data_IF_856193068093
#
_entry.id   IF_856193068093
#
_cell.length_a   1.000
_cell.length_b   1.000
_cell.length_c   1.000
_cell.angle_alpha   90.00
_cell.angle_beta   90.00
_cell.angle_gamma   90.00
#
_symmetry.space_group_name_H-M   'P 1'
#
loop_
_entity.id
_entity.type
_entity.pdbx_description
1 polymer ?
#
# COMPACT_ATOMS: atom_id res chain seq x y z
N UNK A 1 5.67 -5.34 35.44
CA UNK A 1 5.14 -5.65 37.04
C UNK A 1 6.37 -7.14 37.21
N UNK A 2 7.39 -7.10 37.82
CA UNK A 2 7.71 -7.55 38.46
C UNK A 2 6.72 -8.51 39.72
N UNK A 3 5.75 -9.68 39.05
CA UNK A 3 4.94 -10.10 40.14
C UNK A 3 5.95 -11.61 41.26
N UNK A 4 5.79 -11.07 41.89
CA UNK A 4 6.74 -12.38 42.75
C UNK A 4 6.44 -14.02 42.57
N UNK A 5 7.51 -14.57 42.29
CA UNK A 5 7.28 -16.59 42.11
C UNK A 5 6.47 -17.11 42.83
N UNK A 6 5.29 -17.56 42.42
CA UNK A 6 4.63 -18.40 43.14
C UNK A 6 4.89 -19.45 44.19
N UNK A 7 4.25 -19.95 45.18
CA UNK A 7 4.89 -20.65 46.37
C UNK A 7 4.45 -22.04 45.66
N UNK A 8 5.23 -22.93 45.61
CA UNK A 8 5.26 -23.82 45.49
C UNK A 8 4.41 -24.96 46.74
N UNK A 9 4.75 -24.58 47.68
CA UNK A 9 3.97 -25.21 48.74
C UNK A 9 2.54 -25.22 48.95
N UNK A 10 2.01 -23.77 48.67
CA UNK A 10 0.35 -23.58 48.85
C UNK A 10 -0.39 -24.43 47.84
N UNK A 11 0.51 -24.22 46.42
CA UNK A 11 -0.05 -25.04 44.85
C UNK A 11 -0.60 -27.06 45.32
N UNK A 12 0.57 -27.22 46.34
CA UNK A 12 0.50 -28.58 46.51
C UNK A 12 -0.32 -28.56 47.96
N UNK A 13 -0.79 -27.76 48.54
CA UNK A 13 -1.69 -27.87 49.24
C UNK A 13 -3.46 -27.89 48.53
N UNK A 14 -3.13 -27.37 47.40
CA UNK A 14 -4.47 -27.20 46.53
C UNK A 14 -4.88 -28.32 45.86
N UNK A 15 -3.78 -29.44 45.79
CA UNK A 15 -3.78 -30.86 45.30
C UNK A 15 -3.30 -30.47 43.95
N UNK A 16 -2.96 -29.45 43.51
CA UNK A 16 -2.05 -28.94 42.10
C UNK A 16 -0.57 -29.92 42.52
N UNK A 17 -0.21 -30.61 41.64
CA UNK A 17 1.01 -31.22 41.41
C UNK A 17 1.69 -29.46 40.81
N UNK A 18 2.90 -29.22 41.96
CA UNK A 18 3.56 -28.05 41.56
C UNK A 18 4.44 -28.05 40.53
N UNK A 19 4.44 -28.71 39.46
CA UNK A 19 5.10 -28.63 37.90
C UNK A 19 3.92 -28.50 37.27
N UNK A 20 2.65 -28.32 37.28
CA UNK A 20 1.64 -28.04 36.43
C UNK A 20 1.44 -27.23 35.87
N UNK A 21 2.55 -26.32 35.46
CA UNK A 21 2.37 -24.82 34.95
C UNK A 21 2.19 -25.10 33.42
N UNK A 22 1.03 -24.20 32.84
CA UNK A 22 0.92 -25.16 31.20
C UNK A 22 2.16 -25.35 30.22
N UNK A 23 3.04 -26.19 30.22
CA UNK A 23 3.61 -26.28 29.08
C UNK A 23 2.66 -26.81 28.01
N UNK A 24 2.62 -25.28 26.96
CA UNK A 24 2.20 -25.97 25.57
C UNK A 24 1.96 -27.14 24.79
N UNK A 25 0.87 -27.53 24.57
CA UNK A 25 0.45 -28.59 24.41
C UNK A 25 1.26 -29.49 23.58
N UNK A 26 2.17 -30.48 23.74
CA UNK A 26 3.06 -31.33 23.17
C UNK A 26 1.92 -32.53 22.61
N UNK A 27 1.46 -32.76 21.83
CA UNK A 27 0.65 -33.73 20.91
C UNK A 27 2.13 -34.17 20.35
N UNK A 28 3.14 -34.64 20.05
CA UNK A 28 3.31 -35.40 19.29
C UNK A 28 3.02 -36.53 18.03
N UNK A 29 2.49 -35.90 17.00
CA UNK A 29 2.02 -36.72 16.39
C UNK A 29 3.02 -38.18 15.43
N UNK A 30 4.12 -37.64 15.83
CA UNK A 30 4.81 -38.31 15.35
C UNK A 30 6.01 -37.98 13.96
N UNK A 31 4.63 -36.88 13.43
CA UNK A 31 5.09 -36.25 11.94
C UNK A 31 6.49 -35.11 12.23
N UNK A 32 7.48 -35.54 11.60
CA UNK A 32 8.53 -35.24 11.67
C UNK A 32 8.46 -33.57 10.67
N UNK A 33 7.93 -32.95 11.06
CA UNK A 33 7.50 -31.84 9.99
C UNK A 33 9.60 -31.35 9.71
N UNK A 34 10.00 -31.64 8.45
CA UNK A 34 11.22 -30.96 8.20
C UNK A 34 11.29 -29.04 8.69
N UNK A 35 11.71 -28.81 9.06
CA UNK A 35 11.87 -27.48 9.17
C UNK A 35 11.80 -27.06 7.91
N UNK A 36 11.24 -26.43 7.43
CA UNK A 36 11.10 -25.58 6.05
C UNK A 36 11.91 -24.18 6.28
N UNK A 37 13.43 -24.31 5.76
CA UNK A 37 14.48 -23.52 5.61
C UNK A 37 13.96 -22.82 4.41
N UNK A 38 13.28 -22.05 3.98
CA UNK A 38 12.76 -21.16 2.97
C UNK A 38 14.29 -20.36 2.72
N UNK A 39 15.32 -21.33 1.94
CA UNK A 39 16.15 -19.91 1.46
C UNK A 39 15.37 -18.79 0.87
N UNK A 40 16.04 -17.97 1.51
CA UNK A 40 15.05 -16.73 0.95
C UNK A 40 15.08 -16.55 -0.85
N UNK A 41 14.20 -16.09 -1.36
CA UNK A 41 14.53 -16.40 -2.80
C UNK A 41 15.73 -15.07 -2.97
N UNK A 42 16.11 -16.12 -4.45
CA UNK A 42 17.84 -15.37 -4.47
C UNK A 42 16.92 -13.69 -5.15
N UNK A 43 17.58 -12.38 -4.57
CA UNK A 43 16.99 -11.30 -5.01
C UNK A 43 17.94 -11.27 -6.17
N UNK A 44 16.71 -10.73 -7.29
CA UNK A 44 17.18 -10.69 -8.68
C UNK A 44 18.32 -9.22 -8.86
N UNK A 45 19.34 -9.09 -9.11
CA UNK A 45 19.68 -7.88 -9.33
C UNK A 45 18.57 -7.19 -10.81
N UNK A 46 19.49 -5.59 -10.44
CA UNK A 46 19.09 -4.96 -11.96
C UNK A 46 19.39 -5.39 -13.14
N UNK A 47 20.73 -6.19 -13.10
CA UNK A 47 21.09 -6.75 -14.39
C UNK A 47 20.63 -7.70 -15.00
N UNK A 48 20.42 -8.71 -14.23
CA UNK A 48 19.64 -9.57 -14.57
C UNK A 48 17.59 -9.57 -15.18
N UNK A 49 17.48 -8.57 -14.30
CA UNK A 49 16.22 -8.12 -14.15
C UNK A 49 16.02 -7.21 -15.87
N UNK A 50 17.08 -6.50 -16.27
CA UNK A 50 17.32 -6.08 -17.38
C UNK A 50 17.57 -7.24 -18.97
N UNK A 51 17.87 -8.40 -18.19
CA UNK A 51 18.11 -9.18 -19.54
C UNK A 51 16.75 -9.85 -19.34
N UNK A 52 16.60 -10.16 -18.47
CA UNK A 52 14.86 -10.57 -18.64
C UNK A 52 13.78 -10.12 -19.00
N UNK A 53 13.84 -8.95 -19.04
CA UNK A 53 12.67 -8.69 -19.04
C UNK A 53 12.83 -7.20 -20.28
N UNK A 54 14.09 -6.81 -20.30
CA UNK A 54 14.31 -5.88 -21.22
C UNK A 54 14.38 -4.15 -20.05
N UNK A 55 14.94 -3.08 -20.12
CA UNK A 55 15.37 -2.43 -19.88
C UNK A 55 13.72 -1.32 -19.77
N UNK A 56 13.07 -0.66 -20.51
CA UNK A 56 11.82 -0.67 -20.43
C UNK A 56 10.84 -1.09 -19.46
N UNK A 57 10.59 -2.67 -19.62
CA UNK A 57 9.67 -3.43 -18.79
C UNK A 57 10.24 -3.28 -17.32
N UNK A 58 11.59 -3.42 -17.45
CA UNK A 58 12.38 -3.67 -16.14
C UNK A 58 11.63 -2.27 -14.90
N UNK A 59 11.77 -0.99 -15.66
CA UNK A 59 11.69 0.09 -14.92
C UNK A 59 10.51 0.42 -14.50
N UNK A 60 9.22 0.00 -15.53
CA UNK A 60 7.86 0.15 -15.88
C UNK A 60 7.39 -0.54 -14.84
N UNK A 61 7.77 -2.10 -14.22
CA UNK A 61 7.53 -2.82 -12.82
C UNK A 61 7.45 -2.12 -11.63
N UNK A 62 8.33 -1.40 -11.66
CA UNK A 62 8.17 -0.79 -9.90
C UNK A 62 8.47 0.62 -10.84
N UNK A 63 8.46 2.06 -11.49
CA UNK A 63 8.01 2.62 -11.52
C UNK A 63 6.81 3.64 -11.56
N UNK A 64 6.03 2.38 -12.64
CA UNK A 64 4.35 3.06 -12.58
C UNK A 64 3.55 2.95 -11.07
N UNK A 65 3.74 1.44 -10.31
CA UNK A 65 2.61 1.33 -9.11
C UNK A 65 3.65 2.38 -8.20
N UNK A 66 4.75 2.58 -7.78
CA UNK A 66 5.30 4.30 -7.27
C UNK A 66 5.03 5.64 -7.46
N UNK A 67 4.42 5.68 -8.60
CA UNK A 67 3.99 6.90 -9.18
C UNK A 67 2.47 7.26 -8.80
N UNK A 68 1.63 5.97 -9.15
CA UNK A 68 0.18 5.99 -8.40
C UNK A 68 0.48 5.92 -6.97
N UNK A 69 0.78 5.33 -6.09
CA UNK A 69 1.01 5.29 -4.73
C UNK A 69 1.22 6.50 -4.30
N UNK A 70 2.44 7.66 -4.97
CA UNK A 70 3.08 8.82 -4.37
C UNK A 70 1.52 9.54 -4.43
N UNK A 71 0.95 9.79 -5.88
CA UNK A 71 -0.56 10.53 -5.77
C UNK A 71 -1.68 10.28 -4.70
N UNK A 72 -1.53 8.77 -4.43
CA UNK A 72 -2.64 7.98 -3.68
C UNK A 72 -2.58 8.81 -2.08
N UNK A 73 -1.26 9.27 -1.36
CA UNK A 73 -0.13 9.12 -0.60
C UNK A 73 -1.05 11.17 -0.13
N UNK A 74 -0.37 11.43 -1.67
CA UNK A 74 -0.82 13.22 -1.49
C UNK A 74 -2.06 13.49 -1.74
N UNK A 75 -3.26 12.75 -1.94
CA UNK A 75 -4.70 12.91 -1.65
C UNK A 75 -5.06 12.16 -0.30
N UNK A 76 -4.64 11.30 0.33
CA UNK A 76 -4.48 10.91 1.60
C UNK A 76 -4.13 12.18 2.69
N UNK A 77 -2.92 13.07 2.37
CA UNK A 77 -2.83 13.93 3.17
C UNK A 77 -3.81 15.34 2.83
N UNK A 78 -4.06 15.58 1.64
CA UNK A 78 -5.50 16.39 1.52
C UNK A 78 -6.63 15.93 1.66
N UNK A 79 -6.94 15.08 2.22
CA UNK A 79 -8.18 13.92 3.22
C UNK A 79 -7.52 14.73 4.78
N UNK A 80 -6.74 14.39 5.42
CA UNK A 80 -6.56 14.69 6.39
C UNK A 80 -6.54 16.16 6.63
N UNK A 81 -6.02 17.03 5.67
CA UNK A 81 -6.22 18.47 5.84
C UNK A 81 -7.83 18.69 5.71
N UNK A 82 -8.71 18.54 4.68
CA UNK A 82 -9.85 18.66 4.87
C UNK A 82 -10.79 18.39 5.77
N UNK A 83 -10.62 16.92 6.63
CA UNK A 83 -11.12 16.91 8.22
C UNK A 83 -10.80 17.91 8.74
N UNK A 84 -9.32 18.10 8.50
CA UNK A 84 -8.84 19.63 9.60
C UNK A 84 -9.64 20.88 9.89
N UNK A 85 -9.76 21.31 8.55
CA UNK A 85 -10.73 22.26 7.96
C UNK A 85 -12.23 22.47 8.38
N UNK A 86 -12.39 21.23 7.95
CA UNK A 86 -14.08 21.19 8.48
C UNK A 86 -14.38 20.53 9.35
N UNK A 87 -13.42 20.22 10.45
CA UNK A 87 -13.54 20.15 11.96
C UNK A 87 -14.09 18.69 12.02
N UNK A 88 -13.93 18.05 11.33
CA UNK A 88 -14.43 16.66 11.32
C UNK A 88 -13.85 15.92 12.52
N UNK A 89 -14.26 15.45 13.88
CA UNK A 89 -14.23 15.14 14.86
C UNK A 89 -13.75 13.42 14.73
N UNK A 90 -15.22 12.95 14.25
CA UNK A 90 -15.51 11.49 13.90
C UNK A 90 -14.17 11.16 13.82
N UNK A 91 -13.41 10.99 12.90
CA UNK A 91 -12.11 10.54 12.29
C UNK A 91 -10.84 11.24 12.89
N UNK A 92 -11.02 11.96 13.65
CA UNK A 92 -9.64 12.49 14.87
C UNK A 92 -8.45 11.30 14.77
N UNK A 93 -8.97 10.14 14.99
CA UNK A 93 -7.56 9.28 15.23
C UNK A 93 -7.49 8.89 13.82
N UNK A 94 -8.25 8.21 13.45
CA UNK A 94 -7.68 7.98 11.70
C UNK A 94 -6.91 8.68 11.01
N UNK A 95 -7.36 10.52 10.86
CA UNK A 95 -6.52 11.07 10.43
C UNK A 95 -5.09 11.25 10.87
N UNK A 96 -4.77 10.95 12.51
CA UNK A 96 -3.36 10.86 12.69
C UNK A 96 -2.58 9.84 11.72
N UNK A 97 -3.37 8.19 12.08
CA UNK A 97 -2.90 7.39 11.77
C UNK A 97 -2.37 7.30 10.55
N UNK A 98 -3.25 7.81 9.77
CA UNK A 98 -3.26 8.09 8.21
C UNK A 98 -1.61 8.92 8.09
N UNK A 99 -1.70 10.16 8.79
CA UNK A 99 -0.20 11.04 8.78
C UNK A 99 0.92 10.00 9.27
N UNK A 100 0.93 9.54 9.81
CA UNK A 100 1.83 8.44 10.53
C UNK A 100 2.33 7.30 9.46
N UNK A 101 1.19 6.90 9.08
CA UNK A 101 1.43 5.88 7.63
C UNK A 101 2.26 6.37 6.55
N UNK A 102 1.42 8.15 6.30
CA UNK A 102 2.27 8.39 4.94
C UNK A 102 4.11 8.56 5.37
N UNK A 103 4.54 9.15 6.42
CA UNK A 103 5.13 9.54 7.00
C UNK A 103 6.05 8.31 7.19
N UNK A 104 5.82 7.25 7.90
CA UNK A 104 6.29 6.09 8.00
C UNK A 104 6.61 5.18 6.54
N UNK A 105 5.67 5.56 5.63
CA UNK A 105 6.09 5.06 4.17
C UNK A 105 7.20 5.63 3.38
N UNK A 106 7.34 6.75 3.32
CA UNK A 106 8.48 7.34 3.36
C UNK A 106 9.22 7.94 3.36
N UNK A 107 10.12 7.69 4.73
CA UNK A 107 10.74 6.91 5.79
C UNK A 107 11.57 5.48 4.94
N UNK A 108 10.63 4.53 5.01
CA UNK A 108 11.26 3.18 4.92
C UNK A 108 11.33 3.53 3.47
N UNK A 109 10.76 4.13 2.32
CA UNK A 109 11.34 4.65 0.81
C UNK A 109 12.60 5.29 0.96
N UNK A 110 12.96 6.24 1.57
CA UNK A 110 14.17 6.80 1.57
C UNK A 110 15.32 5.95 1.85
N UNK A 111 14.71 5.15 3.38
CA UNK A 111 15.75 4.54 3.68
C UNK A 111 16.05 2.98 2.11
N UNK A 112 15.09 3.01 1.70
CA UNK A 112 15.51 1.50 0.73
C UNK A 112 16.43 2.29 -0.85
N UNK A 113 15.70 3.24 -0.88
CA UNK A 113 16.79 4.08 -2.40
C UNK A 113 18.01 4.59 -1.82
N UNK A 114 18.35 5.65 -0.73
CA UNK A 114 19.53 5.37 0.14
C UNK A 114 19.94 6.99 -0.79
N UNK A 115 20.46 7.41 -1.48
CA UNK A 115 21.51 7.99 -1.92
C UNK A 115 20.62 8.50 -3.60
N UNK A 116 19.90 7.23 -3.78
CA UNK A 116 18.88 7.46 -5.00
C UNK A 116 17.67 8.30 -4.71
N UNK A 117 17.27 8.63 -3.51
CA UNK A 117 16.19 9.04 -3.04
C UNK A 117 15.49 10.30 -3.42
N UNK A 118 16.83 11.12 -4.13
CA UNK A 118 16.54 12.70 -4.48
C UNK A 118 16.32 12.59 -5.42
N UNK A 119 16.75 11.75 -6.79
CA UNK A 119 16.24 11.17 -7.60
C UNK A 119 14.73 11.16 -8.07
N UNK A 120 13.97 9.68 -7.09
CA UNK A 120 13.02 9.59 -7.03
C UNK A 120 11.77 10.78 -6.49
N UNK A 121 12.40 11.55 -5.47
CA UNK A 121 11.43 12.91 -5.63
C UNK A 121 11.37 13.64 -6.46
N UNK A 122 12.49 13.95 -7.68
CA UNK A 122 12.67 14.60 -9.10
C UNK A 122 11.60 13.80 -10.01
N UNK A 123 11.61 12.40 -9.69
CA UNK A 123 10.97 11.96 -10.79
C UNK A 123 9.37 11.95 -10.50
N UNK A 124 8.72 11.85 -8.92
CA UNK A 124 7.54 11.94 -8.64
C UNK A 124 7.46 13.71 -8.73
N UNK A 125 7.88 14.44 -8.67
CA UNK A 125 7.59 15.75 -9.16
C UNK A 125 7.23 16.05 -10.40
N UNK A 126 8.24 15.62 -11.04
CA UNK A 126 7.90 15.60 -12.90
C UNK A 126 6.87 14.98 -13.37
N UNK A 127 6.52 13.87 -12.40
CA UNK A 127 5.03 12.99 -12.87
C UNK A 127 4.02 14.06 -12.32
N UNK A 128 4.28 14.32 -11.15
CA UNK A 128 2.94 15.19 -10.45
C UNK A 128 2.46 16.55 -11.43
N UNK A 129 3.15 17.39 -11.84
CA UNK A 129 3.02 18.14 -13.02
C UNK A 129 2.72 17.93 -14.20
N UNK A 130 3.42 16.65 -15.10
CA UNK A 130 2.53 16.07 -16.44
C UNK A 130 1.66 15.44 -16.43
N UNK A 131 0.85 15.25 -14.81
CA UNK A 131 -0.50 14.69 -14.77
C UNK A 131 -1.23 16.08 -14.27
N UNK A 132 -1.21 16.79 -14.09
CA UNK A 132 -1.42 17.68 -13.32
C UNK A 132 -2.99 18.25 -13.34
N UNK A 133 -3.51 18.05 -15.22
CA UNK A 133 -4.77 18.61 -16.19
C UNK A 133 -5.17 16.64 -15.74
N UNK A 134 -4.80 16.14 -15.60
CA UNK A 134 -5.32 14.86 -16.01
C UNK A 134 -5.96 14.32 -14.33
N UNK A 135 -5.09 15.04 -13.07
CA UNK A 135 -5.89 14.98 -11.88
C UNK A 135 -7.07 15.60 -11.46
N UNK A 136 -6.78 16.84 -12.41
CA UNK A 136 -8.20 17.26 -12.32
C UNK A 136 -9.31 17.04 -13.00
N UNK A 137 -9.21 16.57 -13.91
CA UNK A 137 -10.11 16.07 -14.20
C UNK A 137 -10.39 14.57 -13.87
N UNK A 138 -9.65 13.85 -13.65
CA UNK A 138 -9.73 12.56 -12.42
C UNK A 138 -11.03 13.00 -10.95
N UNK A 139 -10.25 14.06 -10.77
CA UNK A 139 -11.29 14.81 -9.26
C UNK A 139 -12.77 15.19 -9.93
N UNK A 140 -12.87 15.93 -10.98
CA UNK A 140 -14.14 16.28 -11.25
C UNK A 140 -15.08 15.20 -11.61
N UNK A 141 -14.65 14.24 -12.51
CA UNK A 141 -15.28 12.85 -13.37
C UNK A 141 -15.57 12.15 -12.05
N UNK A 142 -14.56 10.81 -10.53
CA UNK A 142 -15.04 10.56 -9.56
C UNK A 142 -16.04 11.27 -8.88
N UNK A 143 -15.50 12.88 -9.12
CA UNK A 143 -16.80 13.58 -7.73
C UNK A 143 -17.87 13.64 -8.61
N UNK A 144 -18.27 13.53 -9.90
CA UNK A 144 -19.57 13.87 -10.67
C UNK A 144 -20.10 12.05 -10.05
N UNK A 145 -19.46 11.05 -9.91
CA UNK A 145 -20.11 9.63 -10.02
C UNK A 145 -20.51 9.54 -8.25
N UNK A 146 -19.37 9.90 -7.27
CA UNK A 146 -19.60 10.18 -5.85
C UNK A 146 -20.70 10.93 -5.76
N UNK A 147 -21.28 12.11 -6.42
CA UNK A 147 -22.06 13.07 -5.83
C UNK A 147 -23.90 12.66 -6.63
N UNK A 148 -23.66 11.86 -7.48
CA UNK A 148 -24.93 10.31 -7.66
C UNK A 148 -25.59 9.47 -7.28
N UNK A 149 -24.20 8.88 -6.08
CA UNK A 149 -24.08 7.78 -5.40
C UNK A 149 -24.17 8.14 -3.70
N UNK A 150 -23.70 9.36 -3.76
CA UNK A 150 -24.14 9.24 -1.96
C UNK A 150 -25.15 10.69 -1.62
N UNK A 151 -25.62 10.32 -0.66
CA UNK A 151 -26.86 11.61 -0.20
C UNK A 151 -26.40 12.97 -0.27
N UNK A 152 -26.88 13.95 -0.41
CA UNK A 152 -26.41 15.74 -0.10
C UNK A 152 -25.91 16.29 0.87
N UNK A 153 -26.33 15.67 2.14
CA UNK A 153 -26.04 15.84 3.56
C UNK A 153 -24.95 15.38 4.03
N UNK A 154 -24.08 14.50 3.05
CA UNK A 154 -23.11 13.76 3.89
C UNK A 154 -21.62 14.72 2.86
N UNK A 155 -20.77 14.42 3.34
CA UNK A 155 -19.34 15.54 3.03
C UNK A 155 -18.99 14.24 1.44
N UNK A 156 -19.36 15.07 0.48
CA UNK A 156 -18.96 14.88 -0.81
C UNK A 156 -17.67 14.70 -0.96
N UNK A 157 -16.96 15.93 -0.92
CA UNK A 157 -15.87 16.08 -1.21
C UNK A 157 -14.87 14.89 -0.74
N UNK A 158 -15.17 15.14 0.91
CA UNK A 158 -14.32 13.81 1.39
C UNK A 158 -14.30 12.77 1.20
N UNK A 159 -15.61 11.84 0.95
CA UNK A 159 -15.72 10.62 0.06
C UNK A 159 -15.14 10.55 -1.41
N UNK A 160 -15.12 12.03 -1.68
CA UNK A 160 -14.58 11.76 -3.23
C UNK A 160 -13.11 11.63 -3.27
N UNK A 161 -12.24 12.49 -2.05
CA UNK A 161 -11.03 11.65 -1.77
C UNK A 161 -10.51 10.29 -0.98
N UNK A 162 -11.35 9.97 -0.52
CA UNK A 162 -11.26 8.39 0.25
C UNK A 162 -11.64 7.84 -1.09
N UNK A 163 -12.26 7.70 -1.91
CA UNK A 163 -12.52 7.21 -3.06
C UNK A 163 -11.07 6.99 -4.12
N UNK A 164 -10.73 8.25 -4.15
CA UNK A 164 -9.09 8.27 -5.16
C UNK A 164 -8.44 7.84 -4.26
N UNK A 165 -8.02 7.83 -3.27
CA UNK A 165 -7.34 7.24 -2.81
C UNK A 165 -7.04 5.49 -2.72
N UNK A 166 -8.15 5.53 -2.26
CA UNK A 166 -8.76 3.64 -2.07
C UNK A 166 -8.44 3.23 -3.52
N UNK A 167 -8.93 3.72 -4.91
CA UNK A 167 -8.83 3.55 -6.13
C UNK A 167 -7.47 2.97 -7.21
N UNK A 168 -6.61 4.42 -6.48
CA UNK A 168 -4.91 4.51 -6.75
C UNK A 168 -4.59 3.37 -5.98
N UNK A 169 -4.25 2.77 -4.84
CA UNK A 169 -3.79 1.72 -4.06
C UNK A 169 -4.59 0.57 -4.78
N UNK A 170 -5.79 0.03 -4.77
CA UNK A 170 -6.03 -1.19 -5.16
C UNK A 170 -5.52 -1.25 -6.49
N UNK A 171 -5.40 -0.29 -7.59
CA UNK A 171 -4.38 -0.19 -9.32
C UNK A 171 -3.27 -0.63 -8.88
N UNK A 172 -2.77 -0.01 -8.16
CA UNK A 172 -1.03 0.07 -7.94
C UNK A 172 -0.93 -1.84 -7.50
N UNK A 173 -1.93 -2.00 -6.27
CA UNK A 173 -1.64 -3.37 -6.15
C UNK A 173 -2.23 -4.50 -7.23
N UNK A 174 -3.12 -3.84 -7.65
CA UNK A 174 -3.44 -4.89 -9.14
C UNK A 174 -1.96 -5.05 -10.04
N UNK A 175 -2.15 -3.48 -10.33
CA UNK A 175 -0.57 -3.80 -11.39
C UNK A 175 -0.03 -4.88 -10.83
N UNK A 176 0.81 -4.38 -9.56
CA UNK A 176 1.89 -5.54 -8.91
C UNK A 176 1.31 -6.95 -9.21
N UNK A 177 0.36 -7.06 -8.69
CA UNK A 177 -0.02 -8.76 -9.02
C UNK A 177 -0.07 -9.33 -10.36
N UNK A 178 -0.38 -8.48 -11.55
CA UNK A 178 -0.08 -8.92 -12.85
C UNK A 178 1.34 -8.71 -12.89
N UNK A 179 2.14 -7.78 -12.52
CA UNK A 179 3.84 -8.08 -12.55
C UNK A 179 4.28 -9.26 -12.21
N UNK A 180 3.89 -9.92 -10.76
CA UNK A 180 4.07 -10.79 -10.06
C UNK A 180 3.63 -11.95 -10.76
N UNK A 181 2.96 -12.37 -11.89
CA UNK A 181 2.23 -13.56 -12.78
C UNK A 181 3.33 -13.61 -13.92
N UNK A 182 3.67 -12.46 -14.46
CA UNK A 182 4.78 -12.05 -15.75
C UNK A 182 6.42 -12.48 -15.39
N UNK A 183 6.56 -11.92 -14.16
CA UNK A 183 7.68 -12.77 -13.40
C UNK A 183 7.92 -13.95 -12.89
N UNK A 184 6.77 -14.52 -12.29
CA UNK A 184 6.87 -15.88 -12.13
C UNK A 184 6.77 -16.78 -13.24
N UNK A 185 6.26 -16.25 -14.00
CA UNK A 185 6.11 -16.87 -16.12
C UNK A 185 7.65 -16.68 -16.89
N UNK A 186 8.53 -16.45 -15.99
CA UNK A 186 9.77 -15.88 -16.43
C UNK A 186 10.63 -16.69 -15.83
N UNK A 187 10.80 -16.48 -14.71
CA UNK A 187 11.88 -17.08 -13.36
C UNK A 187 11.48 -18.37 -13.21
N UNK A 188 10.18 -18.84 -13.79
CA UNK A 188 9.71 -20.48 -13.45
C UNK A 188 9.62 -21.13 -12.27
N UNK A 189 9.43 -19.24 -11.04
CA UNK A 189 9.11 -19.87 -10.10
C UNK A 189 8.52 -19.05 -9.44
N UNK A 190 7.14 -19.08 -8.34
CA UNK A 190 6.36 -18.57 -7.50
C UNK A 190 7.20 -17.48 -6.97
N UNK A 191 6.66 -16.26 -7.57
CA UNK A 191 6.40 -14.49 -6.59
C UNK A 191 5.69 -14.32 -5.90
N UNK A 192 5.71 -13.71 -4.89
CA UNK A 192 5.17 -12.85 -3.99
C UNK A 192 5.80 -11.90 -3.36
N UNK A 193 5.29 -10.46 -3.74
CA UNK A 193 5.59 -9.31 -2.97
C UNK A 193 5.47 -9.01 -2.01
N UNK A 194 6.05 -8.81 -0.83
CA UNK A 194 5.28 -8.55 0.27
C UNK A 194 4.56 -7.04 0.26
N UNK A 195 3.05 -7.27 0.20
CA UNK A 195 2.30 -6.16 0.23
C UNK A 195 2.80 -5.03 1.46
N UNK A 196 2.43 -3.30 1.17
CA UNK A 196 3.04 -2.74 2.08
C UNK A 196 2.45 -2.36 3.22
N UNK A 197 2.61 -3.12 4.39
CA UNK A 197 1.73 -2.68 5.16
C UNK A 197 1.28 -1.25 5.82
N UNK A 198 1.97 -0.18 5.21
CA UNK A 198 1.55 0.93 5.43
C UNK A 198 0.20 1.63 4.33
N UNK A 199 0.14 1.30 3.40
CA UNK A 199 -0.69 1.08 2.01
C UNK A 199 -2.12 0.43 2.60
N UNK A 200 -1.81 -0.58 3.21
CA UNK A 200 -2.75 -1.62 3.52
C UNK A 200 -4.02 -1.00 5.19
N UNK A 201 -3.13 -0.29 5.76
CA UNK A 201 -4.06 0.18 7.00
C UNK A 201 -4.76 1.72 6.52
N UNK A 202 -3.83 2.33 5.26
CA UNK A 202 -4.82 3.58 4.62
C UNK A 202 -6.25 3.04 3.92
N UNK A 203 -5.98 1.84 3.66
CA UNK A 203 -7.00 1.29 2.68
C UNK A 203 -8.34 1.02 3.82
N UNK A 204 -7.45 0.29 5.06
CA UNK A 204 -8.54 0.03 5.86
C UNK A 204 -9.03 0.62 6.72
N UNK A 205 -8.32 2.32 6.68
CA UNK A 205 -9.03 3.37 7.43
C UNK A 205 -10.41 4.09 5.80
N UNK A 206 -9.68 3.91 5.24
CA UNK A 206 -10.81 4.71 4.17
C UNK A 206 -11.83 3.61 4.15
N UNK A 207 -12.22 2.23 4.14
CA UNK A 207 -13.10 1.39 4.22
C UNK A 207 -13.93 1.97 5.42
N UNK A 208 -13.11 1.92 6.75
CA UNK A 208 -14.23 2.58 7.77
C UNK A 208 -14.86 3.92 7.70
N UNK A 209 -14.01 5.03 6.75
CA UNK A 209 -14.89 6.15 5.92
C UNK A 209 -15.51 5.91 5.40
N UNK A 210 -16.29 4.89 4.23
CA UNK A 210 -16.94 4.53 4.01
C UNK A 210 -18.01 3.59 4.36
N UNK A 211 -17.66 3.19 5.09
CA UNK A 211 -19.03 2.18 5.78
C UNK A 211 -19.68 3.33 7.16
N UNK A 212 -18.74 3.71 7.95
CA UNK A 212 -19.13 5.57 9.02
C UNK A 212 -20.15 6.06 8.27
N UNK A 213 -19.83 6.20 6.90
CA UNK A 213 -20.66 7.67 5.89
C UNK A 213 -21.76 6.71 5.41
N UNK A 214 -22.08 5.59 4.78
CA UNK A 214 -22.61 4.84 4.71
C UNK A 214 -22.91 5.19 3.07
N UNK A 215 -21.37 5.03 2.65
CA UNK A 215 -21.27 5.08 1.11
C UNK A 215 -20.12 4.55 0.68
N UNK A 216 -20.14 3.41 -0.23
CA UNK A 216 -19.53 2.39 -1.08
C UNK A 216 -19.58 2.74 -2.19
N UNK A 217 -18.58 3.29 -2.76
CA UNK A 217 -18.50 3.46 -4.56
C UNK A 217 -18.49 1.97 -5.26
N UNK A 218 -19.76 2.35 -5.81
CA UNK A 218 -19.96 0.81 -7.30
C UNK A 218 -18.67 0.92 -7.93
N UNK A 219 -18.69 -0.09 -8.61
CA UNK A 219 -17.76 -0.02 -9.88
C UNK A 219 -18.01 1.02 -10.66
N UNK A 220 -17.57 1.55 -11.32
CA UNK A 220 -17.94 2.11 -12.14
C UNK A 220 -16.58 2.43 -13.37
N UNK A 221 -16.76 2.27 -14.84
CA UNK A 221 -16.00 2.39 -15.89
C UNK A 221 -14.89 3.32 -15.75
N UNK A 222 -15.91 5.08 -15.64
CA UNK A 222 -15.22 6.56 -15.97
C UNK A 222 -14.05 6.56 -14.56
N UNK A 223 -14.22 5.93 -13.22
CA UNK A 223 -13.29 5.27 -12.27
C UNK A 223 -12.03 4.71 -12.93
N UNK A 224 -12.33 3.93 -13.10
CA UNK A 224 -11.17 3.09 -13.72
C UNK A 224 -10.53 3.73 -15.32
N UNK A 225 -11.03 3.95 -15.94
CA UNK A 225 -10.64 5.07 -17.23
C UNK A 225 -10.19 6.11 -16.31
N UNK A 226 -9.95 6.76 -15.45
CA UNK A 226 -9.11 7.55 -15.00
C UNK A 226 -8.01 7.31 -14.34
N UNK A 227 -7.94 6.14 -13.35
CA UNK A 227 -6.37 5.58 -12.60
C UNK A 227 -6.13 5.05 -14.00
N UNK A 228 -6.41 4.58 -14.87
CA UNK A 228 -5.63 3.87 -16.23
C UNK A 228 -5.21 4.90 -17.20
N UNK A 229 -5.73 6.01 -17.10
CA UNK A 229 -4.64 7.20 -17.82
C UNK A 229 -3.38 7.73 -16.90
N UNK A 230 -3.70 7.50 -15.72
CA UNK A 230 -2.59 8.05 -14.96
C UNK A 230 -1.51 7.35 -14.92
N UNK A 231 -1.73 5.61 -14.90
CA UNK A 231 -1.17 4.29 -14.89
C UNK A 231 -0.39 4.65 -16.48
N UNK A 232 -0.79 5.31 -17.31
CA UNK A 232 -0.73 5.38 -19.06
C UNK A 232 0.56 6.42 -18.96
N UNK A 233 0.60 7.74 -18.02
CA UNK A 233 1.10 9.23 -18.16
C UNK A 233 2.54 8.48 -17.59
N UNK A 234 2.49 7.97 -16.53
CA UNK A 234 3.09 7.46 -15.66
C UNK A 234 3.91 6.43 -16.35
N UNK A 235 3.81 5.36 -17.19
CA UNK A 235 4.25 4.13 -18.39
C UNK A 235 5.33 5.79 -19.06
N UNK A 236 4.53 6.36 -19.84
CA UNK A 236 5.23 7.39 -20.98
C UNK A 236 6.44 8.24 -20.28
N UNK A 237 6.02 8.46 -19.08
CA UNK A 237 6.92 9.52 -18.45
C UNK A 237 8.06 8.10 -17.84
N UNK A 238 8.22 7.29 -18.08
CA UNK A 238 9.57 6.28 -17.18
C UNK A 238 10.18 5.99 -18.80
N UNK A 239 9.26 5.85 -20.02
CA UNK A 239 10.26 6.05 -21.42
C UNK A 239 11.12 7.11 -21.85
N UNK A 240 10.09 8.40 -21.50
CA UNK A 240 11.31 9.62 -21.25
C UNK A 240 12.13 9.54 -20.70
N UNK A 241 12.17 9.18 -19.50
CA UNK A 241 13.18 9.36 -18.04
C UNK A 241 14.11 7.94 -18.85
N UNK A 242 14.23 6.94 -19.38
CA UNK A 242 14.75 5.98 -19.75
C UNK A 242 15.23 6.84 -21.02
N UNK A 243 15.33 7.10 -21.93
CA UNK A 243 16.06 7.83 -22.95
C UNK A 243 16.52 8.69 -22.61
N UNK A 244 16.27 9.73 -21.92
CA UNK A 244 17.41 11.01 -21.05
C UNK A 244 18.65 9.99 -20.54
N UNK A 245 18.51 8.96 -19.73
CA UNK A 245 19.74 8.27 -18.97
C UNK A 245 20.24 7.50 -19.68
N UNK A 246 19.61 7.25 -21.08
CA UNK A 246 20.66 6.45 -22.31
C UNK A 246 21.41 7.75 -23.16
N UNK A 247 21.17 9.04 -23.37
CA UNK A 247 21.78 9.96 -23.90
C UNK A 247 23.21 10.39 -22.77
N UNK A 248 23.36 10.58 -21.70
CA UNK A 248 24.60 10.47 -20.73
C UNK A 248 25.58 9.48 -20.70
#
# INVERSE_FOLDING_TARGET
MNLPPLDKEMLAKMGIAPDAVPIRPALDYGIKIPPRNPKPPKAISTAEANEMFGVSLAVKMNFIPQMLVALALDYASQFVNHCRDKRISEFKKHNRLIKLCVEEHTARLAKSYGNAFQAYTNYVERYFEYVSVDRFKMWCSIGNVVNRQIPKDRDRDGATLVAIIHKLIDYAEEYDRKMDKVIADKVKAPVSRKQDDMLKLIVAMCYEFEDTWGFKLEPDPIVDMNIGVLANRASTLADFIIGEEKCQ
#
